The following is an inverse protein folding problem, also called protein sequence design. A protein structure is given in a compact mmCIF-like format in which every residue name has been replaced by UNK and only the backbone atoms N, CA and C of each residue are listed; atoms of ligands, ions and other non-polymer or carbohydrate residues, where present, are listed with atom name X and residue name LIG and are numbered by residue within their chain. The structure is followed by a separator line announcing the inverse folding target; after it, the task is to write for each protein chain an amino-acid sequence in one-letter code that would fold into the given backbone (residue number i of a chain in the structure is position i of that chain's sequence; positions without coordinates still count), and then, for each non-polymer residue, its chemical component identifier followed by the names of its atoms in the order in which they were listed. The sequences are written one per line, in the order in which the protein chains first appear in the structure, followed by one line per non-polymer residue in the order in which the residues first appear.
data_IF_668781239335
#
_entry.id   IF_668781239335
#
_cell.length_a   1.000
_cell.length_b   1.000
_cell.length_c   1.000
_cell.angle_alpha   90.00
_cell.angle_beta   90.00
_cell.angle_gamma   90.00
#
_symmetry.space_group_name_H-M   'P 1'
#
loop_
_entity.id
_entity.type
_entity.pdbx_description
1 polymer ?
#
# COMPACT_ATOMS: atom_id res chain seq x y z
N UNK A 1 13.68 -6.60 10.61
CA UNK A 1 12.03 -5.85 11.03
C UNK A 1 12.07 -4.31 10.73
N UNK A 2 11.21 -4.45 9.87
CA UNK A 2 11.12 -2.67 9.97
C UNK A 2 10.31 -2.33 10.91
N UNK A 3 10.95 -0.92 11.82
CA UNK A 3 10.26 -0.87 12.91
C UNK A 3 8.73 0.13 12.54
N UNK A 4 8.35 0.33 13.54
CA UNK A 4 6.56 1.15 13.18
C UNK A 4 6.99 2.27 12.85
N UNK A 5 8.30 2.69 13.12
CA UNK A 5 8.47 4.21 13.26
C UNK A 5 8.58 4.54 11.21
N UNK A 6 9.37 3.14 10.70
CA UNK A 6 9.57 3.45 9.31
C UNK A 6 8.54 2.72 8.46
N UNK A 7 7.54 2.20 9.41
CA UNK A 7 5.93 2.01 8.85
C UNK A 7 5.25 2.78 8.34
N UNK A 8 5.24 3.99 9.60
CA UNK A 8 4.56 5.41 9.42
C UNK A 8 4.97 6.33 8.31
N UNK A 9 6.48 6.37 8.58
CA UNK A 9 7.15 6.80 7.38
C UNK A 9 6.57 6.63 5.79
N UNK A 10 6.79 5.55 5.46
CA UNK A 10 6.31 5.22 4.30
C UNK A 10 4.52 5.12 4.26
N UNK A 11 4.07 5.11 5.10
CA UNK A 11 2.83 5.47 4.76
C UNK A 11 2.35 6.81 4.36
N UNK A 12 3.31 7.88 5.46
CA UNK A 12 2.98 9.12 4.81
C UNK A 12 3.49 9.52 3.60
N UNK A 13 4.53 9.11 3.18
CA UNK A 13 4.92 9.00 1.37
C UNK A 13 4.22 8.81 0.26
N UNK A 14 4.02 7.64 0.67
CA UNK A 14 2.57 6.64 -0.10
C UNK A 14 1.42 7.30 0.12
N UNK A 15 0.48 7.88 1.12
CA UNK A 15 -0.34 9.02 0.84
C UNK A 15 -0.05 10.42 0.26
N UNK A 16 0.75 11.22 0.40
CA UNK A 16 1.71 11.99 -0.32
C UNK A 16 1.40 11.58 -1.87
N UNK A 17 2.47 10.81 -2.22
CA UNK A 17 2.13 10.13 -3.61
C UNK A 17 1.05 10.12 -4.35
N UNK A 18 0.06 9.54 -3.67
CA UNK A 18 -1.69 9.14 -4.03
C UNK A 18 -2.07 10.44 -4.00
N UNK A 19 -2.15 11.36 -3.33
CA UNK A 19 -2.37 12.51 -3.26
C UNK A 19 -2.05 13.56 -4.56
N UNK A 20 -0.71 13.53 -4.74
CA UNK A 20 0.26 14.00 -5.85
C UNK A 20 -0.67 13.31 -7.19
N UNK A 21 -1.06 12.54 -7.10
CA UNK A 21 -1.26 11.33 -8.47
C UNK A 21 -2.54 11.88 -8.63
N UNK A 22 -3.27 12.20 -7.65
CA UNK A 22 -5.11 12.31 -7.80
C UNK A 22 -4.99 13.91 -8.28
N UNK A 23 -4.16 15.02 -7.88
CA UNK A 23 -4.12 16.57 -8.02
C UNK A 23 -3.47 16.29 -9.61
N UNK A 24 -3.26 15.44 -10.06
CA UNK A 24 -2.85 16.26 -11.85
C UNK A 24 -1.35 15.48 -11.94
N UNK A 25 -0.44 15.13 -10.89
CA UNK A 25 1.02 14.83 -11.34
C UNK A 25 0.62 13.52 -11.90
N UNK A 26 1.00 12.89 -13.13
CA UNK A 26 0.94 11.62 -13.67
C UNK A 26 2.23 10.68 -12.86
N UNK A 27 2.71 10.95 -12.45
CA UNK A 27 3.60 9.49 -12.08
C UNK A 27 4.30 10.04 -10.72
N UNK A 28 4.22 9.25 -9.76
CA UNK A 28 4.96 9.32 -8.49
C UNK A 28 5.33 8.46 -7.74
N UNK A 29 6.57 8.65 -7.10
CA UNK A 29 7.56 7.94 -7.00
C UNK A 29 7.61 7.50 -5.40
N UNK A 30 7.19 6.23 -4.93
CA UNK A 30 7.55 5.90 -3.49
C UNK A 30 8.33 4.69 -3.05
N UNK A 31 9.11 5.14 -2.20
CA UNK A 31 10.07 4.39 -1.37
C UNK A 31 9.35 2.73 -0.74
N UNK A 32 9.43 1.69 -1.66
CA UNK A 32 8.75 0.53 -0.86
C UNK A 32 9.49 0.10 0.41
N UNK A 33 9.13 -1.01 1.34
CA UNK A 33 9.86 -1.47 2.73
C UNK A 33 10.95 -1.82 2.10
N UNK A 34 11.55 -2.41 0.96
CA UNK A 34 12.39 -2.94 0.54
C UNK A 34 13.32 -1.80 0.22
N UNK A 35 13.40 -0.47 0.59
CA UNK A 35 14.18 0.44 -0.17
C UNK A 35 14.51 0.69 -1.91
N UNK A 36 13.65 0.08 -2.57
CA UNK A 36 13.68 -0.04 -3.51
C UNK A 36 12.47 1.48 -3.57
N UNK A 37 12.56 2.26 -5.01
CA UNK A 37 11.89 3.11 -5.06
C UNK A 37 10.72 2.70 -6.23
N UNK A 38 9.86 2.59 -5.91
CA UNK A 38 8.67 2.12 -7.14
C UNK A 38 7.49 3.37 -7.62
N UNK A 39 8.03 3.75 -8.61
CA UNK A 39 7.17 4.46 -10.14
C UNK A 39 5.68 4.09 -10.00
N UNK A 40 4.66 4.54 -9.47
CA UNK A 40 3.25 4.85 -9.30
C UNK A 40 2.95 5.51 -10.71
N UNK A 41 1.41 5.53 -10.88
CA UNK A 41 0.92 5.77 -12.20
C UNK A 41 -0.28 6.17 -11.30
N UNK A 42 -1.25 7.39 -12.01
CA UNK A 42 -2.33 6.54 -12.38
C UNK A 42 -3.19 5.42 -12.96
N UNK A 43 -2.48 4.57 -14.13
CA UNK A 43 -2.93 3.13 -14.39
C UNK A 43 -2.82 2.13 -12.99
N UNK A 44 -1.91 2.88 -12.05
CA UNK A 44 -1.22 1.93 -10.41
C UNK A 44 -1.90 2.62 -9.32
N UNK A 45 -2.92 3.28 -9.65
CA UNK A 45 -3.41 3.95 -7.88
C UNK A 45 -4.02 2.73 -7.26
N UNK A 46 -4.77 2.05 -8.22
CA UNK A 46 -5.58 0.50 -7.60
C UNK A 46 -4.39 -0.31 -6.39
N UNK A 47 -3.41 -0.15 -6.77
CA UNK A 47 -2.22 -0.78 -6.34
C UNK A 47 -1.55 0.14 -5.09
N UNK A 48 -1.30 0.96 -5.44
CA UNK A 48 -0.73 2.04 -4.62
C UNK A 48 -1.41 2.23 -2.93
N UNK A 49 -3.08 1.90 -3.24
CA UNK A 49 -4.24 1.89 -2.22
C UNK A 49 -3.67 0.70 -1.78
N UNK A 50 -3.84 -0.42 -2.26
CA UNK A 50 -3.99 -1.55 -1.52
C UNK A 50 -2.38 -1.38 -0.61
N UNK A 51 -1.08 -1.48 -0.79
CA UNK A 51 -0.31 -0.96 -0.39
C UNK A 51 -0.25 0.36 1.12
N UNK A 52 -1.12 0.63 0.94
CA UNK A 52 -1.06 2.21 2.06
C UNK A 52 -2.03 1.41 2.80
N UNK A 53 -3.10 0.08 2.57
CA UNK A 53 -4.03 -0.70 3.40
C UNK A 53 -3.02 -1.91 3.95
N UNK A 54 -2.38 -2.41 3.49
CA UNK A 54 -0.94 -2.83 3.65
C UNK A 54 -0.64 -2.76 4.73
N UNK A 55 0.23 -1.62 4.43
CA UNK A 55 0.99 -0.79 5.66
C UNK A 55 0.32 -0.43 6.58
N UNK A 56 -1.30 -0.22 6.66
CA UNK A 56 -2.12 0.17 8.28
C UNK A 56 -1.94 -1.30 9.10
N UNK A 57 -1.93 -2.34 7.91
CA UNK A 57 -2.46 -3.75 8.79
C UNK A 57 -1.13 -3.68 9.52
N UNK A 58 -0.02 -3.95 8.65
CA UNK A 58 0.93 -4.05 9.46
C UNK A 58 1.27 -3.39 10.69
N UNK A 59 1.03 -1.92 10.82
CA UNK A 59 0.81 -1.58 12.11
C UNK A 59 0.07 -1.56 12.72
N UNK A 60 -1.03 -2.09 12.41
CA UNK A 60 -2.06 -2.71 13.56
C UNK A 60 -1.90 -3.93 13.96
N UNK A 61 -0.59 -4.52 13.82
CA UNK A 61 -0.71 -6.03 14.25
C UNK A 61 -1.57 -6.74 14.29
N UNK A 62 -2.52 -6.09 12.49
CA UNK A 62 -3.53 -7.45 12.19
C UNK A 62 -3.00 -8.18 10.86
N UNK A 63 -2.99 -9.58 10.75
CA UNK A 63 -2.64 -9.60 9.93
C UNK A 63 -3.82 -9.87 8.96
N UNK A 64 -4.30 -8.92 8.11
CA UNK A 64 -5.48 -9.14 6.88
C UNK A 64 -5.48 -10.63 6.61
N UNK A 65 -6.44 -11.26 7.22
CA UNK A 65 -6.83 -12.71 6.60
C UNK A 65 -7.09 -12.21 5.05
N UNK A 66 -6.54 -13.42 4.08
CA UNK A 66 -6.61 -13.27 2.87
C UNK A 66 -8.08 -13.48 2.58
N UNK A 67 -8.87 -12.51 2.11
CA UNK A 67 -10.28 -12.53 1.24
C UNK A 67 -10.88 -13.87 1.00
N UNK A 68 -10.32 -15.12 1.75
CA UNK A 68 -10.38 -16.69 1.19
C UNK A 68 -11.70 -16.22 0.50
N UNK A 69 -11.68 -16.47 -0.74
CA UNK A 69 -12.87 -16.89 -2.08
C UNK A 69 -13.39 -18.07 -1.50
N UNK A 70 -14.03 -18.71 -0.38
CA UNK A 70 -14.73 -19.45 0.54
C UNK A 70 -15.70 -19.95 -0.72
N UNK A 71 -15.05 -20.92 -1.18
CA UNK A 71 -15.95 -21.56 -2.36
C UNK A 71 -16.84 -22.50 -1.88
N UNK A 72 -18.53 -22.73 -1.74
CA UNK A 72 -19.10 -23.56 -1.48
C UNK A 72 -19.27 -24.63 -1.95
N UNK A 73 -18.78 -25.54 -1.33
CA UNK A 73 -18.94 -27.37 -1.92
C UNK A 73 -20.26 -27.49 -1.32
N UNK A 74 -21.12 -27.34 -2.38
CA UNK A 74 -21.97 -28.19 -2.23
C UNK A 74 -21.84 -29.45 -2.62
N UNK A 75 -22.12 -30.80 -2.16
CA UNK A 75 -21.89 -31.81 -1.98
C UNK A 75 -23.18 -32.75 -1.74
#
# INVERSE_FOLDING_TARGET
MATIAELQGWLREAEKALHELLTGKGVAEVRDSNGESVRYTMANVSRLRQYIEDLKSQIAGQPRTPHRVMRPTWG
#
